data_IF_043603797090
#
_entry.id   IF_043603797090
#
_cell.length_a   1.000
_cell.length_b   1.000
_cell.length_c   1.000
_cell.angle_alpha   90.00
_cell.angle_beta   90.00
_cell.angle_gamma   90.00
#
_symmetry.space_group_name_H-M   'P 1'
#
loop_
_entity.id
_entity.type
_entity.pdbx_description
1 polymer ?
#
# COMPACT_ATOMS: atom_id res chain seq x y z
N UNK A 1 7.67 57.87 61.30
CA UNK A 1 9.09 57.42 60.74
C UNK A 1 7.80 55.85 60.09
N UNK A 2 6.91 56.27 59.24
CA UNK A 2 6.48 54.98 58.23
C UNK A 2 7.23 53.65 57.66
N UNK A 3 7.37 52.30 58.32
CA UNK A 3 7.80 51.42 58.12
C UNK A 3 6.49 50.72 57.16
N UNK A 4 7.34 50.92 55.70
CA UNK A 4 6.79 50.10 54.53
C UNK A 4 6.91 49.06 54.72
N UNK A 5 6.48 47.50 55.31
CA UNK A 5 6.59 45.75 54.92
C UNK A 5 6.24 45.83 53.52
N UNK A 6 6.93 45.46 52.94
CA UNK A 6 7.18 44.73 51.68
C UNK A 6 6.59 43.58 52.04
N UNK A 7 5.00 42.87 51.34
CA UNK A 7 4.76 41.49 51.37
C UNK A 7 5.23 41.18 49.80
N UNK A 8 6.04 39.75 50.39
CA UNK A 8 6.46 38.75 49.55
C UNK A 8 5.15 38.51 48.47
N UNK A 9 5.61 39.04 46.91
CA UNK A 9 4.98 38.48 45.45
C UNK A 9 4.76 37.15 45.77
N UNK A 10 4.15 36.14 46.47
CA UNK A 10 3.92 35.24 45.72
C UNK A 10 3.65 34.70 44.52
N UNK A 11 5.09 34.14 44.07
CA UNK A 11 5.45 33.65 42.70
C UNK A 11 4.33 32.64 42.39
N UNK A 12 3.62 32.65 42.04
CA UNK A 12 2.68 31.10 41.59
C UNK A 12 3.32 30.39 40.30
N UNK A 13 3.52 29.59 40.50
CA UNK A 13 4.52 28.55 39.56
C UNK A 13 3.87 28.57 37.95
N UNK A 14 3.45 29.48 37.76
CA UNK A 14 2.67 29.59 36.16
C UNK A 14 3.67 29.00 34.97
N UNK A 15 4.95 29.41 34.91
CA UNK A 15 5.82 28.83 34.37
C UNK A 15 5.67 27.41 34.29
N UNK A 16 5.42 26.73 35.41
CA UNK A 16 5.56 24.95 35.72
C UNK A 16 4.29 24.43 34.85
N UNK A 17 3.89 25.44 35.24
CA UNK A 17 2.25 24.87 34.20
C UNK A 17 2.09 24.78 32.86
N UNK A 18 2.57 26.25 32.52
CA UNK A 18 2.65 26.37 31.06
C UNK A 18 3.67 25.34 30.61
N UNK A 19 4.81 24.83 31.25
CA UNK A 19 5.78 23.83 30.76
C UNK A 19 4.92 22.84 30.36
N UNK A 20 4.13 22.46 31.49
CA UNK A 20 3.48 20.70 31.64
C UNK A 20 2.54 20.82 30.71
N UNK A 21 2.05 21.73 30.04
CA UNK A 21 0.85 22.17 28.89
C UNK A 21 1.88 21.88 28.04
N UNK A 22 2.60 22.77 27.56
CA UNK A 22 3.55 22.79 26.47
C UNK A 22 4.26 21.89 25.68
N UNK A 23 5.20 21.01 26.65
CA UNK A 23 5.89 20.21 26.40
C UNK A 23 4.90 18.66 25.77
N UNK A 24 4.25 18.26 26.27
CA UNK A 24 3.72 16.80 26.12
C UNK A 24 2.67 17.06 24.48
N UNK A 25 2.01 18.65 24.35
CA UNK A 25 1.39 18.91 23.16
C UNK A 25 2.40 18.94 22.35
N UNK A 26 3.62 19.59 22.08
CA UNK A 26 4.84 19.92 21.30
C UNK A 26 5.08 18.62 20.97
N UNK A 27 5.47 17.56 21.91
CA UNK A 27 5.78 16.37 21.79
C UNK A 27 4.67 15.61 20.93
N UNK A 28 3.50 15.70 21.21
CA UNK A 28 2.89 14.69 20.48
C UNK A 28 2.72 15.54 19.48
N UNK A 29 2.92 16.53 18.99
CA UNK A 29 2.66 17.19 17.06
C UNK A 29 4.32 16.67 16.27
N UNK A 30 5.06 16.57 17.49
CA UNK A 30 6.46 15.82 16.86
C UNK A 30 6.02 14.25 16.24
N UNK A 31 5.34 13.38 17.36
CA UNK A 31 5.12 12.48 17.29
C UNK A 31 4.27 12.07 15.97
N UNK A 32 3.01 12.77 16.21
CA UNK A 32 2.05 12.82 14.55
C UNK A 32 2.76 13.26 13.34
N UNK A 33 4.07 13.91 13.09
CA UNK A 33 4.79 14.75 12.20
C UNK A 33 5.85 13.36 11.75
N UNK A 34 5.83 12.55 12.56
CA UNK A 34 6.85 11.31 12.40
C UNK A 34 6.33 10.20 11.99
N UNK A 35 4.91 10.13 12.26
CA UNK A 35 3.86 9.01 11.96
C UNK A 35 3.52 9.16 9.90
N UNK A 36 3.49 10.26 9.94
CA UNK A 36 3.06 11.10 8.58
C UNK A 36 4.37 11.01 7.52
N UNK A 37 5.61 11.02 8.06
CA UNK A 37 6.99 11.29 7.48
C UNK A 37 6.92 9.55 7.00
N UNK A 38 6.85 8.08 8.13
CA UNK A 38 6.85 6.86 8.33
C UNK A 38 5.27 6.53 6.99
N UNK A 39 4.59 6.79 6.97
CA UNK A 39 3.21 6.72 5.80
C UNK A 39 4.07 7.10 4.67
N UNK A 40 4.07 8.05 4.61
CA UNK A 40 4.49 8.95 3.02
C UNK A 40 6.04 7.76 2.63
N UNK A 41 6.51 7.67 3.36
CA UNK A 41 8.14 6.75 3.01
C UNK A 41 7.41 5.28 2.60
N UNK A 42 6.05 4.98 3.65
CA UNK A 42 5.50 3.52 3.16
C UNK A 42 4.89 3.49 1.70
N UNK A 43 4.23 4.26 1.51
CA UNK A 43 3.39 5.01 0.22
C UNK A 43 4.31 5.11 -1.17
N UNK A 44 5.64 5.80 -0.85
CA UNK A 44 6.53 5.90 -2.46
C UNK A 44 7.32 4.60 -2.22
N UNK A 45 7.27 3.82 -1.51
CA UNK A 45 8.05 2.60 -1.30
C UNK A 45 7.39 1.74 -2.21
N UNK A 46 6.00 2.00 -1.77
CA UNK A 46 4.85 0.77 -1.94
C UNK A 46 4.27 1.17 -3.70
N UNK A 47 4.56 2.38 -4.04
CA UNK A 47 4.26 2.74 -5.57
C UNK A 47 5.73 2.28 -6.76
N UNK A 48 6.78 2.36 -6.04
CA UNK A 48 7.87 1.40 -6.39
C UNK A 48 7.66 0.32 -6.73
N UNK A 49 7.40 -0.40 -5.26
CA UNK A 49 7.37 -2.00 -5.39
C UNK A 49 5.65 -2.48 -6.41
N UNK A 50 4.36 -1.84 -6.52
CA UNK A 50 3.24 -1.91 -7.30
C UNK A 50 4.15 -1.85 -8.42
N UNK A 51 4.67 -0.59 -9.37
CA UNK A 51 5.38 -1.21 -10.34
C UNK A 51 6.21 -1.97 -10.52
N UNK A 52 7.14 -2.67 -9.94
CA UNK A 52 7.94 -3.90 -10.00
C UNK A 52 6.80 -4.96 -10.28
N UNK A 53 6.19 -5.29 -9.10
CA UNK A 53 4.75 -6.57 -9.38
C UNK A 53 4.38 -6.45 -10.95
N UNK A 54 3.72 -4.92 -11.60
CA UNK A 54 2.84 -5.33 -12.54
C UNK A 54 3.91 -5.69 -13.58
N UNK A 55 5.25 -4.73 -13.23
CA UNK A 55 6.18 -5.22 -14.39
C UNK A 55 6.53 -6.77 -14.86
N UNK A 56 6.97 -7.42 -14.11
CA UNK A 56 7.00 -8.63 -13.62
C UNK A 56 5.44 -9.78 -14.37
N UNK A 57 4.87 -9.14 -13.64
CA UNK A 57 3.36 -9.81 -14.36
C UNK A 57 3.43 -9.44 -15.32
N UNK A 58 3.18 -8.19 -15.96
CA UNK A 58 3.33 -8.05 -18.02
C UNK A 58 4.23 -8.74 -18.47
N UNK A 59 5.56 -9.44 -17.84
CA UNK A 59 6.59 -10.40 -18.48
C UNK A 59 6.48 -11.94 -18.44
N UNK A 60 5.28 -12.13 -17.14
CA UNK A 60 5.21 -13.44 -16.80
C UNK A 60 3.94 -14.08 -16.94
N UNK A 61 3.09 -13.43 -17.76
CA UNK A 61 1.42 -13.45 -18.41
C UNK A 61 0.88 -13.68 -16.85
N UNK A 62 1.12 -12.78 -16.00
CA UNK A 62 0.14 -12.29 -14.55
C UNK A 62 -0.13 -13.07 -13.79
N UNK A 63 1.32 -13.70 -13.25
CA UNK A 63 1.66 -14.86 -13.03
C UNK A 63 1.57 -14.28 -11.34
N UNK A 64 0.85 -14.62 -10.39
CA UNK A 64 0.78 -13.93 -8.87
C UNK A 64 1.98 -14.42 -7.94
N UNK A 65 2.51 -15.49 -8.46
CA UNK A 65 4.39 -15.65 -7.35
C UNK A 65 4.60 -14.77 -7.92
N UNK A 66 5.35 -14.39 -9.06
CA UNK A 66 5.92 -13.63 -9.89
C UNK A 66 6.49 -12.18 -9.58
N UNK A 67 4.51 -11.49 -9.21
CA UNK A 67 4.13 -10.36 -9.22
C UNK A 67 4.44 -10.26 -7.48
N UNK A 68 4.13 -11.21 -6.51
CA UNK A 68 4.24 -11.27 -5.17
C UNK A 68 5.77 -10.82 -4.62
N UNK A 69 6.63 -11.76 -5.88
CA UNK A 69 8.20 -11.61 -5.54
C UNK A 69 8.71 -10.34 -6.11
N UNK A 70 8.37 -9.73 -7.15
CA UNK A 70 8.74 -8.59 -7.08
C UNK A 70 8.46 -7.71 -6.26
N UNK A 71 7.21 -7.39 -5.57
CA UNK A 71 6.54 -7.04 -4.52
C UNK A 71 7.54 -7.01 -3.43
N UNK A 72 7.77 -8.11 -2.80
CA UNK A 72 9.00 -8.56 -1.75
C UNK A 72 10.25 -7.71 -1.84
N UNK A 73 10.45 -7.61 -3.21
CA UNK A 73 12.06 -6.98 -3.25
C UNK A 73 11.34 -5.61 -3.61
N UNK A 74 10.92 -5.15 -3.86
CA UNK A 74 10.33 -3.86 -4.38
C UNK A 74 10.51 -2.98 -2.90
N UNK A 75 9.57 -3.92 -1.76
CA UNK A 75 9.61 -3.28 -0.53
C UNK A 75 10.64 -4.08 0.85
N UNK A 76 11.33 -4.01 0.21
CA UNK A 76 13.04 -4.32 0.81
C UNK A 76 14.00 -3.05 1.36
N UNK A 77 13.68 -2.22 0.83
CA UNK A 77 14.05 -0.82 1.41
C UNK A 77 13.44 -0.30 2.49
N UNK A 78 12.19 -0.67 2.75
CA UNK A 78 11.21 -0.39 4.22
C UNK A 78 12.23 -1.25 5.71
N UNK A 79 12.31 -3.05 5.29
CA UNK A 79 13.26 -3.67 6.11
C UNK A 79 14.38 -3.51 6.32
N UNK A 80 15.11 -3.36 5.06
CA UNK A 80 16.90 -3.23 5.00
C UNK A 80 17.10 -2.18 6.19
N UNK A 81 17.64 -2.96 7.19
CA UNK A 81 18.50 -2.17 8.69
C UNK A 81 20.15 -2.34 8.28
N UNK A 82 20.37 -2.98 6.97
CA UNK A 82 21.84 -2.69 6.85
C UNK A 82 22.37 -3.54 5.18
N UNK A 83 23.40 -2.81 4.53
CA UNK A 83 23.49 -2.94 3.13
C UNK A 83 24.32 -4.54 3.05
N UNK A 84 24.05 -5.24 3.53
CA UNK A 84 24.82 -7.11 3.24
C UNK A 84 24.45 -7.84 2.32
N UNK A 85 24.87 -8.38 1.44
CA UNK A 85 24.41 -8.77 0.27
C UNK A 85 23.45 -9.96 0.46
N UNK A 86 24.34 -11.01 1.33
CA UNK A 86 23.69 -12.15 2.00
C UNK A 86 22.55 -12.00 2.72
N UNK A 87 23.10 -11.35 3.57
CA UNK A 87 21.10 -10.76 4.62
C UNK A 87 19.96 -9.78 3.00
N UNK A 88 20.25 -10.06 2.17
CA UNK A 88 19.23 -9.13 1.31
C UNK A 88 18.46 -10.11 0.76
N UNK A 89 18.56 -11.50 0.80
CA UNK A 89 18.24 -12.40 -0.31
C UNK A 89 16.91 -12.78 0.94
N UNK A 90 17.52 -13.04 1.94
CA UNK A 90 17.11 -13.58 2.88
C UNK A 90 16.11 -12.41 3.27
N UNK A 91 16.43 -11.46 3.71
CA UNK A 91 15.76 -10.11 4.43
C UNK A 91 14.47 -10.33 2.79
N UNK A 92 14.51 -10.35 1.80
CA UNK A 92 13.79 -10.43 1.11
C UNK A 92 13.06 -11.71 0.75
N UNK A 93 12.94 -12.69 1.51
CA UNK A 93 12.32 -14.07 1.37
C UNK A 93 11.59 -13.97 2.79
N UNK A 94 11.86 -13.57 3.96
CA UNK A 94 11.16 -12.77 4.95
C UNK A 94 10.35 -12.05 4.47
N UNK A 95 10.73 -10.74 3.95
CA UNK A 95 9.15 -9.99 3.65
C UNK A 95 8.50 -10.92 3.00
N UNK A 96 8.89 -11.66 2.04
CA UNK A 96 7.90 -12.50 1.10
C UNK A 96 6.60 -13.24 2.26
N UNK A 97 6.85 -13.81 3.22
CA UNK A 97 6.48 -14.61 3.44
C UNK A 97 6.18 -13.64 4.97
N UNK A 98 6.76 -12.50 5.82
CA UNK A 98 5.80 -12.31 6.72
C UNK A 98 5.36 -10.93 6.11
N UNK A 99 5.35 -10.59 5.07
CA UNK A 99 4.59 -9.32 4.59
C UNK A 99 3.67 -8.97 3.70
N UNK A 100 4.12 -9.62 2.32
CA UNK A 100 3.47 -9.93 1.38
C UNK A 100 2.58 -10.82 1.53
N UNK A 101 2.88 -11.86 1.99
CA UNK A 101 1.79 -13.34 2.00
C UNK A 101 0.32 -12.62 2.98
N UNK A 102 0.72 -12.41 4.41
CA UNK A 102 0.08 -11.93 5.53
C UNK A 102 -0.76 -10.68 5.03
N UNK A 103 -0.23 -9.72 5.22
CA UNK A 103 -0.64 -8.32 5.23
C UNK A 103 -0.58 -7.45 3.60
N UNK A 104 -0.40 -8.13 2.58
CA UNK A 104 -0.39 -7.42 0.95
C UNK A 104 -1.19 -8.31 0.43
N UNK A 105 -2.06 -7.53 -0.36
CA UNK A 105 -3.25 -8.21 -1.84
C UNK A 105 -3.32 -7.07 -2.78
N UNK A 106 -2.78 -8.17 -3.92
CA UNK A 106 -2.11 -8.14 -5.49
C UNK A 106 -3.83 -8.26 -5.66
N UNK A 107 -4.63 -7.30 -6.62
CA UNK A 107 -5.41 -7.70 -7.60
C UNK A 107 -5.31 -6.85 -8.78
N UNK A 108 -5.44 -7.60 -9.55
CA UNK A 108 -5.28 -7.63 -11.10
C UNK A 108 -7.03 -6.98 -11.23
N UNK A 109 -7.07 -5.63 -11.57
CA UNK A 109 -7.93 -5.05 -12.05
C UNK A 109 -8.64 -4.87 -13.74
N UNK A 110 -7.48 -4.68 -14.72
CA UNK A 110 -7.37 -5.08 -16.00
C UNK A 110 -5.91 -5.79 -16.41
N UNK A 111 -5.98 -6.87 -17.52
CA UNK A 111 -7.25 -7.19 -18.23
C UNK A 111 -8.75 -7.97 -17.38
N UNK A 112 -9.70 -7.98 -17.56
CA UNK A 112 -10.71 -8.49 -17.06
C UNK A 112 -10.88 -10.05 -17.68
N UNK A 113 -11.08 -11.24 -17.06
CA UNK A 113 -11.49 -12.49 -17.59
C UNK A 113 -12.57 -12.57 -18.97
N UNK A 114 -13.29 -11.77 -18.58
CA UNK A 114 -14.35 -11.19 -19.76
C UNK A 114 -13.57 -11.27 -21.34
N UNK A 115 -12.61 -9.78 -21.38
CA UNK A 115 -11.47 -9.64 -22.12
C UNK A 115 -10.47 -10.78 -22.42
N UNK A 116 -10.29 -11.56 -21.36
CA UNK A 116 -9.32 -12.43 -21.95
C UNK A 116 -10.29 -13.73 -22.39
N UNK A 117 -10.93 -14.03 -22.18
CA UNK A 117 -12.41 -14.48 -22.96
C UNK A 117 -12.73 -14.58 -24.80
N UNK A 118 -13.02 -13.03 -24.58
CA UNK A 118 -13.66 -12.57 -25.70
C UNK A 118 -12.38 -12.92 -26.48
N UNK A 119 -11.06 -12.12 -26.17
CA UNK A 119 -9.76 -12.13 -27.47
C UNK A 119 -8.97 -12.97 -27.37
N UNK A 120 -8.89 -14.28 -26.61
CA UNK A 120 -7.82 -15.18 -26.59
C UNK A 120 -8.32 -15.78 -28.15
N UNK A 121 -6.82 -15.56 -28.69
CA UNK A 121 -6.97 -17.06 -29.50
C UNK A 121 -5.30 -17.96 -29.59
N UNK A 122 -5.02 -18.98 -30.25
CA UNK A 122 -4.87 -19.70 -29.96
C UNK A 122 -3.65 -20.12 -30.88
N UNK A 123 -2.60 -19.97 -29.92
CA UNK A 123 -1.05 -19.77 -30.52
C UNK A 123 -0.50 -21.16 -31.19
N UNK A 124 0.77 -21.24 -31.95
CA UNK A 124 1.26 -21.95 -32.48
C UNK A 124 1.15 -22.78 -31.70
N UNK A 125 1.85 -22.75 -30.46
CA UNK A 125 1.65 -23.55 -29.12
C UNK A 125 0.81 -25.16 -29.12
N UNK A 126 -0.44 -24.06 -29.58
CA UNK A 126 -1.88 -24.59 -29.25
C UNK A 126 -2.66 -24.86 -28.39
N UNK A 127 -2.07 -23.44 -27.67
CA UNK A 127 -2.90 -22.99 -26.10
C UNK A 127 -3.46 -21.56 -26.47
N UNK A 128 -4.82 -21.55 -25.87
CA UNK A 128 -4.86 -20.38 -25.98
C UNK A 128 -4.09 -19.13 -24.89
N UNK A 129 -4.35 -18.09 -25.70
CA UNK A 129 -3.76 -17.00 -25.15
C UNK A 129 -4.37 -15.66 -25.52
N UNK A 130 -3.92 -14.44 -24.59
CA UNK A 130 -4.41 -13.17 -24.97
C UNK A 130 -3.44 -13.06 -25.75
N UNK A 131 -3.27 -12.18 -27.09
CA UNK A 131 -2.69 -11.93 -28.26
C UNK A 131 -1.63 -10.88 -27.81
N UNK A 132 -0.26 -10.86 -27.89
CA UNK A 132 0.52 -9.89 -27.42
C UNK A 132 1.12 -9.27 -28.65
N UNK A 133 1.07 -10.15 -29.96
CA UNK A 133 1.74 -9.56 -31.15
C UNK A 133 1.26 -8.73 -32.01
N UNK A 134 2.05 -7.95 -33.05
CA UNK A 134 1.03 -6.76 -33.82
C UNK A 134 0.25 -6.09 -33.76
N UNK A 135 -0.29 -6.03 -32.42
CA UNK A 135 -1.51 -4.74 -31.41
C UNK A 135 -1.97 -3.51 -32.14
N UNK A 136 -1.03 -2.83 -32.88
CA UNK A 136 -1.06 -1.92 -33.94
C UNK A 136 -2.06 -1.96 -35.05
N UNK A 137 -2.10 -3.59 -35.70
CA UNK A 137 -2.68 -4.08 -36.63
C UNK A 137 -3.70 -4.82 -36.64
N UNK A 138 -4.14 -4.87 -35.24
CA UNK A 138 -5.25 -5.59 -34.35
C UNK A 138 -6.37 -4.48 -34.65
N UNK A 139 -7.39 -5.21 -34.99
CA UNK A 139 -8.89 -4.67 -34.79
C UNK A 139 -9.24 -4.06 -33.56
N UNK A 140 -9.55 -2.58 -33.39
CA UNK A 140 -9.65 -1.87 -32.38
C UNK A 140 -10.75 -1.55 -31.87
N UNK A 141 -11.68 -2.34 -32.58
CA UNK A 141 -13.25 -2.04 -32.60
C UNK A 141 -13.21 -2.68 -30.48
N UNK A 142 -14.49 -2.50 -30.25
CA UNK A 142 -14.83 -2.00 -28.96
C UNK A 142 -15.73 -3.76 -28.46
N UNK A 143 -15.23 -4.97 -28.18
CA UNK A 143 -15.72 -5.93 -27.79
C UNK A 143 -16.63 -6.22 -26.49
N UNK A 144 -17.29 -7.36 -26.74
CA UNK A 144 -18.96 -7.23 -25.65
C UNK A 144 -17.93 -7.08 -23.94
N UNK A 145 -16.57 -6.91 -24.00
CA UNK A 145 -16.20 -7.01 -22.79
C UNK A 145 -15.82 -5.50 -22.50
N UNK A 146 -16.12 -4.59 -23.29
CA UNK A 146 -16.19 -3.06 -23.17
C UNK A 146 -14.84 -2.70 -23.28
N UNK A 147 -13.95 -3.21 -24.16
CA UNK A 147 -12.62 -2.68 -24.26
C UNK A 147 -12.14 -3.62 -25.38
N UNK A 148 -11.05 -3.20 -25.72
CA UNK A 148 -10.48 -3.64 -26.80
C UNK A 148 -9.26 -4.34 -27.39
N UNK A 149 -9.10 -4.90 -28.07
CA UNK A 149 -7.54 -6.06 -27.57
C UNK A 149 -6.21 -4.96 -27.27
N UNK A 150 -5.96 -3.77 -28.07
CA UNK A 150 -5.12 -3.27 -27.13
C UNK A 150 -5.25 -2.59 -25.33
N UNK A 151 -6.30 -2.51 -25.75
CA UNK A 151 -6.46 -1.96 -23.97
C UNK A 151 -6.57 -3.52 -22.96
N UNK A 152 -6.77 -4.40 -23.46
CA UNK A 152 -6.75 -6.00 -22.88
C UNK A 152 -5.36 -6.37 -22.45
N UNK A 153 -4.84 -5.66 -23.69
CA UNK A 153 -2.92 -5.73 -23.54
C UNK A 153 -2.37 -4.74 -22.53
N UNK A 154 -3.44 -4.08 -21.54
CA UNK A 154 -2.80 -3.21 -20.34
C UNK A 154 -3.21 -4.14 -19.12
N UNK A 155 -1.84 -4.14 -18.09
CA UNK A 155 -2.03 -4.92 -16.85
C UNK A 155 -1.83 -3.87 -16.04
N UNK A 156 -3.40 -3.48 -15.57
CA UNK A 156 -3.54 -3.03 -13.98
C UNK A 156 -3.57 -3.57 -13.10
N UNK A 157 -3.04 -3.19 -11.98
CA UNK A 157 -2.92 -3.64 -10.62
C UNK A 157 -3.21 -2.98 -9.57
N UNK A 158 -4.05 -3.25 -8.97
CA UNK A 158 -4.25 -2.85 -6.86
C UNK A 158 -3.36 -3.22 -6.31
N UNK A 159 -2.48 -3.09 -5.23
CA UNK A 159 -1.65 -3.17 -4.32
C UNK A 159 -2.70 -2.46 -3.54
N UNK A 160 -2.85 -3.33 -2.01
CA UNK A 160 -2.91 -2.82 -0.92
C UNK A 160 -2.27 -3.74 0.12
N UNK A 161 -1.60 -2.52 1.02
CA UNK A 161 -0.70 -3.05 1.33
C UNK A 161 -1.12 -2.53 3.30
N UNK A 162 -0.80 -3.31 4.28
CA UNK A 162 -1.17 -3.06 5.77
C UNK A 162 -0.31 -2.60 6.65
N UNK A 163 0.64 -1.40 6.47
CA UNK A 163 1.43 -1.17 7.26
C UNK A 163 1.05 -1.05 8.24
N UNK A 164 2.48 -1.22 9.37
CA UNK A 164 2.15 -1.02 10.93
C UNK A 164 2.33 0.26 11.78
N UNK A 165 1.49 0.46 12.66
CA UNK A 165 1.84 2.31 13.49
C UNK A 165 2.89 1.68 13.80
N UNK A 166 4.34 2.43 13.96
CA UNK A 166 5.10 2.38 14.46
C UNK A 166 4.96 3.64 16.20
N UNK A 167 4.71 4.04 15.70
CA UNK A 167 4.16 5.89 16.51
C UNK A 167 3.36 5.11 17.87
N UNK A 168 3.33 5.14 18.94
CA UNK A 168 2.09 4.96 20.17
C UNK A 168 1.33 5.82 19.89
N UNK A 169 0.58 5.53 20.27
CA UNK A 169 -0.92 6.38 20.27
C UNK A 169 -1.58 7.17 19.03
N UNK A 170 -1.06 6.89 17.87
CA UNK A 170 -1.20 7.05 16.91
C UNK A 170 -2.16 6.14 16.25
N UNK A 171 -2.64 5.10 16.49
CA UNK A 171 -4.04 4.12 16.52
C UNK A 171 -5.20 4.68 17.02
N UNK A 172 -5.12 5.40 17.94
CA UNK A 172 -6.18 5.79 18.83
C UNK A 172 -6.61 7.26 18.41
N UNK A 173 -5.71 8.27 17.51
CA UNK A 173 -5.24 9.56 17.17
C UNK A 173 -6.63 8.71 15.40
N UNK A 174 -5.86 8.01 14.54
CA UNK A 174 -6.65 7.92 13.06
C UNK A 174 -7.98 7.38 13.68
N UNK A 175 -8.08 6.51 14.45
CA UNK A 175 -9.72 6.19 14.64
C UNK A 175 -10.38 6.94 15.06
N UNK A 176 -10.14 7.79 16.29
CA UNK A 176 -10.63 9.35 16.68
C UNK A 176 -11.09 10.02 15.50
N UNK A 177 -9.85 10.57 14.64
CA UNK A 177 -10.75 11.26 13.81
C UNK A 177 -11.23 11.29 12.61
N UNK A 178 -10.90 9.09 12.50
CA UNK A 178 -12.31 8.59 11.49
C UNK A 178 -13.56 8.91 12.15
N UNK A 179 -13.87 8.57 13.49
CA UNK A 179 -15.28 8.62 14.17
C UNK A 179 -15.73 10.40 14.32
N UNK A 180 -14.93 11.48 14.37
CA UNK A 180 -15.61 12.26 14.06
C UNK A 180 -15.97 13.00 12.86
N UNK A 181 -15.04 12.58 11.50
CA UNK A 181 -15.49 13.11 10.28
C UNK A 181 -16.44 11.94 9.72
N UNK A 182 -16.64 10.91 10.21
CA UNK A 182 -17.41 10.62 9.68
C UNK A 182 -18.95 9.81 10.72
N UNK A 183 -19.29 11.27 10.66
CA UNK A 183 -20.68 11.52 11.53
C UNK A 183 -21.86 12.17 10.71
N UNK A 184 -21.42 11.56 9.38
CA UNK A 184 -22.42 11.47 8.23
C UNK A 184 -23.11 10.49 7.79
N UNK A 185 -24.38 10.12 7.84
CA UNK A 185 -25.08 8.93 6.87
C UNK A 185 -24.09 8.03 6.16
N UNK A 186 -24.45 6.56 6.47
CA UNK A 186 -23.83 5.31 5.44
C UNK A 186 -22.50 4.98 5.07
N UNK A 187 -21.29 4.91 6.01
CA UNK A 187 -20.48 4.55 6.16
C UNK A 187 -19.56 4.09 7.17
N UNK A 188 -20.32 2.48 7.96
CA UNK A 188 -20.01 1.48 8.81
C UNK A 188 -18.39 2.09 8.88
N UNK A 189 -18.13 2.04 10.02
CA UNK A 189 -17.02 1.90 10.85
C UNK A 189 -16.09 0.41 10.99
N UNK A 190 -15.86 -0.30 9.82
CA UNK A 190 -14.83 -1.06 9.90
C UNK A 190 -13.33 -0.43 10.11
N UNK A 191 -13.03 0.06 11.05
CA UNK A 191 -12.07 0.75 10.78
C UNK A 191 -10.82 1.01 10.46
N UNK A 192 -10.43 2.16 9.74
CA UNK A 192 -9.54 2.44 8.66
C UNK A 192 -8.29 1.75 8.99
N UNK A 193 -8.29 1.02 10.35
CA UNK A 193 -6.71 0.40 10.60
C UNK A 193 -7.71 -1.09 10.58
N UNK A 194 -6.60 -2.18 9.51
CA UNK A 194 -6.70 -3.47 10.26
C UNK A 194 -6.29 -4.14 11.44
N UNK A 195 -6.87 -5.01 12.27
CA UNK A 195 -6.27 -5.20 13.64
C UNK A 195 -5.90 -6.58 13.08
N UNK A 196 -4.45 -6.92 13.22
CA UNK A 196 -3.92 -7.82 13.26
C UNK A 196 -4.51 -9.30 14.23
N UNK A 197 -4.62 -10.55 13.78
CA UNK A 197 -4.79 -11.64 14.12
C UNK A 197 -4.77 -11.98 15.58
N UNK A 198 -3.12 -12.18 15.36
CA UNK A 198 -2.25 -12.56 16.04
C UNK A 198 -1.48 -11.51 17.24
N UNK A 199 -1.27 -10.15 17.00
CA UNK A 199 -0.43 -9.78 17.86
C UNK A 199 -1.88 -8.51 18.35
N UNK A 200 -2.65 -8.27 18.03
CA UNK A 200 -3.99 -7.16 18.23
C UNK A 200 -3.69 -6.27 18.05
N UNK A 201 -2.14 -6.12 17.09
CA UNK A 201 -1.70 -4.52 16.83
C UNK A 201 -2.40 -3.89 15.49
N UNK A 202 -2.88 -2.53 15.33
CA UNK A 202 -3.20 -1.86 14.35
C UNK A 202 -2.43 -1.19 13.09
N UNK A 203 -2.95 -2.17 12.21
CA UNK A 203 -2.37 -1.49 10.70
C UNK A 203 -3.06 -0.72 9.88
N UNK A 204 -2.19 0.01 9.26
CA UNK A 204 -3.01 1.31 8.12
C UNK A 204 -2.89 0.57 6.78
N UNK A 205 -4.24 0.20 6.02
CA UNK A 205 -4.09 -0.22 4.81
C UNK A 205 -3.65 0.88 3.65
N UNK A 206 -2.69 0.55 3.13
CA UNK A 206 -2.40 1.68 1.87
C UNK A 206 -2.45 1.02 0.91
N UNK A 207 -2.54 1.58 -0.52
CA UNK A 207 -3.17 1.45 -1.86
C UNK A 207 -2.22 2.60 -2.33
N UNK A 208 -1.93 0.84 -3.79
CA UNK A 208 -0.98 1.86 -4.97
C UNK A 208 -1.93 1.41 -5.72
N UNK A 209 -1.66 2.36 -6.97
CA UNK A 209 -1.70 1.12 -8.49
C UNK A 209 -1.23 1.77 -9.24
N UNK A 210 -0.45 0.54 -9.89
CA UNK A 210 0.32 -0.11 -10.87
C UNK A 210 -0.40 -0.28 -12.62
N UNK A 211 0.46 0.85 -13.40
CA UNK A 211 -0.28 0.27 -15.07
C UNK A 211 1.10 0.10 -15.80
N UNK A 212 1.18 -1.13 -16.47
CA UNK A 212 2.14 -1.67 -17.63
C UNK A 212 1.60 -2.26 -18.31
N UNK A 213 2.09 -2.22 -19.83
CA UNK A 213 1.79 -2.72 -20.99
C UNK A 213 2.27 -4.15 -21.33
N UNK A 214 1.51 -5.25 -21.31
CA UNK A 214 1.65 -6.07 -21.31
C UNK A 214 2.77 -6.66 -22.09
N UNK A 215 3.97 -7.01 -22.02
CA UNK A 215 5.13 -7.92 -22.86
C UNK A 215 5.29 -9.49 -23.17
N UNK A 216 4.19 -10.16 -22.54
CA UNK A 216 4.21 -11.22 -22.77
C UNK A 216 2.41 -11.84 -23.39
N UNK A 217 2.28 -12.79 -23.78
CA UNK A 217 0.60 -13.57 -23.72
C UNK A 217 0.66 -13.96 -22.03
N UNK A 218 -1.03 -13.86 -21.80
CA UNK A 218 -1.43 -14.53 -21.23
C UNK A 218 -1.98 -16.08 -21.52
N UNK A 219 -1.91 -16.78 -20.32
CA UNK A 219 -1.85 -18.35 -20.56
C UNK A 219 -3.13 -18.84 -19.73
N UNK A 220 -3.30 -18.49 -18.46
CA UNK A 220 -3.82 -18.86 -17.08
C UNK A 220 -5.14 -17.85 -16.99
N UNK A 221 -6.43 -18.27 -17.31
CA UNK A 221 -7.13 -17.26 -16.53
C UNK A 221 -6.84 -17.49 -14.95
N UNK A 222 -6.78 -18.13 -14.36
CA UNK A 222 -7.06 -18.27 -12.69
C UNK A 222 -6.41 -17.59 -12.44
N UNK A 223 -5.31 -16.44 -12.82
CA UNK A 223 -4.59 -15.73 -12.94
C UNK A 223 -5.38 -14.05 -12.33
N UNK A 224 -6.45 -13.91 -13.22
CA UNK A 224 -6.93 -12.63 -13.37
C UNK A 224 -8.53 -12.87 -12.66
N UNK A 225 -8.52 -13.66 -11.53
CA UNK A 225 -9.66 -13.89 -10.68
C UNK A 225 -9.27 -13.30 -9.66
N UNK A 226 -10.32 -12.46 -8.79
CA UNK A 226 -9.71 -11.31 -7.64
C UNK A 226 -9.94 -12.39 -6.11
#
# INVERSE_FOLDING_TARGET
>A
MTVLRHSPRHQHGQSLIEFCIVVPTFLFLVLVIFQFVLIYRTKTVLDYAAFQAARAGAVNGVRKNDMADALAGGLTPLFAQSPDIANVMLTKQKIRYTEVQLFSKIEVIAPTRAAYNEFRERQYDGRYALPNDSLAFRNANVGGSQVNVQDANILKIKVTYNMPLIVPFVDRVIVGLSDLVSGGESYTPASMLFEEPISGHRRLPIESYAVVRMQSPIYEAGNLDH
#
